data_IF_460093930329
#
_entry.id   IF_460093930329
#
_cell.length_a   1.000
_cell.length_b   1.000
_cell.length_c   1.000
_cell.angle_alpha   90.00
_cell.angle_beta   90.00
_cell.angle_gamma   90.00
#
_symmetry.space_group_name_H-M   'P 1'
#
loop_
_entity.id
_entity.type
_entity.pdbx_description
1 polymer ?
#
# COMPACT_ATOMS: atom_id res chain seq x y z
N UNK A 1 11.03 -4.85 10.27
CA UNK A 1 10.76 -4.67 8.73
C UNK A 1 11.33 -3.43 8.19
N UNK A 2 11.64 -3.21 7.44
CA UNK A 2 12.11 -2.14 6.12
C UNK A 2 11.07 -2.03 5.55
N UNK A 3 10.40 -1.02 5.21
CA UNK A 3 9.58 -0.87 4.46
C UNK A 3 9.45 -0.85 2.68
N UNK A 4 9.18 -2.08 2.22
CA UNK A 4 9.09 -2.15 0.89
C UNK A 4 8.04 -1.55 -0.09
N UNK A 5 8.31 -0.85 -1.15
CA UNK A 5 7.18 0.32 -1.20
C UNK A 5 6.76 -0.44 -2.71
N UNK A 6 7.39 -1.83 -3.12
CA UNK A 6 6.73 -2.39 -4.33
C UNK A 6 5.94 -3.35 -3.67
N UNK A 7 6.16 -3.81 -3.06
CA UNK A 7 5.31 -4.85 -2.31
C UNK A 7 3.82 -4.13 -1.63
N UNK A 8 4.33 -2.59 -0.89
CA UNK A 8 3.06 -2.14 -0.40
C UNK A 8 2.04 -1.50 -2.03
N UNK A 9 2.51 -1.37 -2.88
CA UNK A 9 1.96 -0.99 -3.86
C UNK A 9 1.55 -2.43 -4.24
N UNK A 10 1.22 -3.37 -4.57
CA UNK A 10 1.27 -4.60 -4.93
C UNK A 10 0.07 -5.31 -3.92
N UNK A 11 0.08 -5.15 -2.43
CA UNK A 11 -0.96 -4.97 -1.77
C UNK A 11 -1.85 -4.14 -2.00
N UNK A 12 -1.94 -3.15 -2.20
CA UNK A 12 -2.54 -2.24 -2.37
C UNK A 12 -3.77 -2.21 -3.69
N UNK A 13 -3.31 -2.63 -4.60
CA UNK A 13 -3.82 -3.11 -6.21
C UNK A 13 -4.34 -4.31 -5.93
N UNK A 14 -3.96 -5.09 -4.94
CA UNK A 14 -5.02 -6.41 -4.58
C UNK A 14 -5.93 -6.31 -4.11
N UNK A 15 -5.89 -5.60 -2.97
CA UNK A 15 -6.75 -5.11 -2.20
C UNK A 15 -7.96 -4.26 -2.92
N UNK A 16 -7.51 -3.07 -3.71
CA UNK A 16 -8.59 -2.98 -4.52
C UNK A 16 -9.04 -3.37 -5.64
N UNK A 17 -8.48 -4.98 -6.04
CA UNK A 17 -9.34 -5.40 -6.87
C UNK A 17 -10.59 -6.23 -6.34
N UNK A 18 -10.88 -6.27 -5.11
CA UNK A 18 -12.31 -6.98 -4.09
C UNK A 18 -12.97 -6.20 -4.77
N UNK A 19 -14.29 -7.15 -4.81
CA UNK A 19 -15.49 -6.75 -4.90
C UNK A 19 -16.61 -7.04 -3.90
N UNK A 20 -16.21 -5.66 -2.90
CA UNK A 20 -17.16 -5.34 -1.84
C UNK A 20 -18.38 -6.11 -1.51
N UNK A 21 -19.16 -5.94 -2.79
CA UNK A 21 -20.59 -6.32 -3.38
C UNK A 21 -20.74 -7.86 -3.45
N UNK A 22 -19.99 -8.38 -3.49
CA UNK A 22 -19.53 -9.94 -3.62
C UNK A 22 -19.00 -10.81 -2.52
N UNK A 23 -18.84 -9.75 -1.53
CA UNK A 23 -18.03 -10.34 0.15
C UNK A 23 -16.92 -11.00 -0.21
N UNK A 24 -16.13 -10.15 -1.02
CA UNK A 24 -14.64 -10.72 -1.18
C UNK A 24 -14.05 -10.10 -0.14
N UNK A 25 -13.05 -11.21 0.00
CA UNK A 25 -11.79 -10.68 1.31
C UNK A 25 -10.45 -11.24 1.08
N UNK A 26 -9.34 -10.65 0.80
CA UNK A 26 -8.03 -11.62 1.30
C UNK A 26 -7.63 -11.69 2.84
N UNK A 27 -7.14 -12.89 3.29
CA UNK A 27 -6.94 -12.89 4.64
C UNK A 27 -5.10 -12.57 4.72
N UNK A 28 -5.32 -11.49 5.12
CA UNK A 28 -3.29 -11.31 5.97
C UNK A 28 -2.64 -11.79 7.29
N UNK A 29 -2.29 -12.14 7.63
CA UNK A 29 -1.64 -12.79 9.14
C UNK A 29 -0.97 -14.14 8.99
N UNK A 30 -0.61 -14.86 10.07
CA UNK A 30 -0.30 -15.95 10.40
C UNK A 30 -1.04 -17.48 9.47
N UNK A 31 -2.26 -17.04 9.59
CA UNK A 31 -3.25 -17.79 8.97
C UNK A 31 -3.63 -17.93 7.41
N UNK A 32 -3.27 -16.95 6.94
CA UNK A 32 -3.38 -16.54 5.43
C UNK A 32 -2.84 -18.06 4.48
N UNK A 33 -3.37 -18.40 3.73
CA UNK A 33 -3.14 -19.19 2.78
C UNK A 33 -2.04 -18.54 1.75
N UNK A 34 -1.54 -16.86 1.89
CA UNK A 34 -0.49 -16.88 1.07
C UNK A 34 1.16 -17.59 1.33
N UNK A 35 1.51 -17.55 0.56
CA UNK A 35 3.28 -18.15 0.96
C UNK A 35 3.88 -16.71 1.19
N UNK A 36 3.48 -15.49 0.76
CA UNK A 36 3.78 -14.20 0.92
C UNK A 36 4.01 -13.48 2.16
N UNK A 37 5.10 -13.63 3.12
CA UNK A 37 4.82 -13.13 4.86
C UNK A 37 5.31 -11.79 4.78
N UNK A 38 6.20 -11.29 3.54
CA UNK A 38 5.92 -9.83 3.42
C UNK A 38 5.08 -8.71 2.78
N UNK A 39 3.92 -9.66 2.71
CA UNK A 39 2.90 -9.12 1.84
C UNK A 39 2.11 -9.05 3.51
N UNK A 40 1.87 -9.79 4.15
CA UNK A 40 1.30 -10.10 5.47
C UNK A 40 1.02 -8.76 6.24
N UNK A 41 3.15 -8.76 6.20
CA UNK A 41 3.11 -8.05 7.53
C UNK A 41 3.19 -6.28 7.16
N UNK A 42 3.23 -5.73 5.69
CA UNK A 42 3.05 -4.83 4.76
C UNK A 42 1.53 -4.38 5.28
N UNK A 43 0.93 -6.04 4.62
CA UNK A 43 -0.56 -5.55 4.98
C UNK A 43 -1.05 -5.19 6.48
N UNK A 44 -0.41 -5.80 7.12
CA UNK A 44 -1.44 -5.55 8.82
C UNK A 44 -0.96 -4.30 8.92
N UNK A 45 0.52 -3.35 8.28
CA UNK A 45 1.05 -2.18 8.69
C UNK A 45 -0.05 -1.14 8.14
N UNK A 46 -0.47 -1.79 6.99
CA UNK A 46 -1.25 -0.79 6.12
C UNK A 46 -2.95 -0.42 6.44
N UNK A 47 -3.55 -1.71 7.14
CA UNK A 47 -4.73 -1.83 7.96
C UNK A 47 -4.28 -0.80 9.36
N UNK A 48 -3.32 -1.11 10.10
CA UNK A 48 -3.13 -0.15 11.48
C UNK A 48 -2.62 1.08 10.98
N UNK A 49 -2.38 1.70 10.09
CA UNK A 49 -2.04 2.60 9.39
C UNK A 49 -3.41 3.80 8.87
N UNK A 50 -4.59 2.36 8.62
CA UNK A 50 -6.25 2.88 7.82
C UNK A 50 -5.89 3.09 6.95
N UNK A 51 -5.09 2.78 5.71
CA UNK A 51 -5.60 2.65 4.30
C UNK A 51 -6.02 1.36 4.03
N UNK A 52 -5.97 0.37 4.30
CA UNK A 52 -7.30 -0.93 4.36
C UNK A 52 -8.01 -0.83 5.03
N UNK A 53 -9.24 -1.26 4.37
CA UNK A 53 -10.48 -1.23 5.48
C UNK A 53 -11.19 -3.23 5.31
N UNK A 54 -11.26 -3.23 6.59
CA UNK A 54 -11.57 -5.17 6.97
C UNK A 54 -11.49 -4.79 8.21
N UNK A 55 -12.29 -6.42 9.00
CA UNK A 55 -11.68 -7.06 10.08
C UNK A 55 -10.79 -7.62 10.66
N UNK A 56 -10.91 -6.90 12.31
CA UNK A 56 -9.58 -7.54 12.70
C UNK A 56 -10.10 -9.16 13.21
N UNK A 57 -8.79 -10.04 12.51
CA UNK A 57 -8.81 -11.21 12.78
C UNK A 57 -8.01 -12.02 13.97
N UNK A 58 -7.01 -10.94 14.35
CA UNK A 58 -6.00 -11.03 15.24
C UNK A 58 -6.44 -12.10 16.37
N UNK A 59 -5.39 -12.88 16.44
CA UNK A 59 -5.82 -14.11 17.65
C UNK A 59 -4.31 -14.35 18.53
N UNK A 60 -4.59 -15.20 19.20
CA UNK A 60 -2.80 -15.92 19.92
C UNK A 60 -1.67 -16.01 19.17
N UNK A 61 -1.69 -16.26 17.52
CA UNK A 61 -0.68 -16.48 16.86
C UNK A 61 -0.23 -15.04 16.23
N UNK A 62 -0.92 -14.44 15.92
CA UNK A 62 -0.83 -13.00 15.81
C UNK A 62 -1.76 -11.80 15.40
N UNK A 63 -0.93 -10.78 15.01
CA UNK A 63 -2.13 -9.86 14.38
C UNK A 63 -2.77 -10.55 12.66
N UNK A 64 -4.07 -10.67 12.33
CA UNK A 64 -4.63 -10.53 11.37
C UNK A 64 -5.95 -9.54 10.85
N UNK A 65 -5.59 -9.64 9.32
CA UNK A 65 -6.76 -8.91 8.72
C UNK A 65 -7.64 -9.78 7.36
N UNK A 66 -9.21 -9.90 7.54
CA UNK A 66 -9.46 -9.82 6.65
C UNK A 66 -9.45 -8.68 6.02
N UNK A 67 -9.28 -8.45 4.70
CA UNK A 67 -9.17 -6.91 4.10
C UNK A 67 -10.39 -7.36 3.51
N UNK A 68 -11.00 -6.02 3.20
CA UNK A 68 -12.47 -5.74 2.61
C UNK A 68 -12.53 -4.51 1.35
N UNK A 69 -11.14 -3.87 1.36
CA UNK A 69 -11.06 -2.93 0.60
C UNK A 69 -10.39 -1.70 0.80
N UNK A 70 -10.00 -0.93 0.06
CA UNK A 70 -9.40 0.73 0.88
C UNK A 70 -9.75 1.40 1.41
N UNK A 71 -9.55 2.09 1.99
CA UNK A 71 -9.83 3.39 2.48
C UNK A 71 -9.50 4.57 1.54
N UNK A 72 -10.28 5.54 1.52
CA UNK A 72 -9.97 6.93 0.56
C UNK A 72 -8.32 7.34 0.87
N UNK A 73 -7.61 7.29 1.95
CA UNK A 73 -6.77 7.66 1.77
C UNK A 73 -5.52 6.50 1.42
N UNK A 74 -5.91 4.93 1.37
CA UNK A 74 -5.57 4.07 0.33
C UNK A 74 -5.61 4.33 -0.97
N UNK A 75 -6.93 4.66 -1.34
CA UNK A 75 -6.95 5.19 -3.11
C UNK A 75 -6.08 6.34 -3.63
N UNK A 76 -5.86 7.06 -2.42
CA UNK A 76 -5.01 8.34 -2.45
C UNK A 76 -3.79 7.73 -3.12
N UNK A 77 -3.40 7.24 -1.89
CA UNK A 77 -1.80 6.54 -1.99
C UNK A 77 -1.29 5.68 -3.35
N UNK A 78 -2.49 5.11 -3.11
CA UNK A 78 -2.26 4.02 -4.95
C UNK A 78 -2.22 4.69 -6.09
N UNK A 79 -2.93 5.97 -6.03
CA UNK A 79 -3.27 6.62 -7.59
C UNK A 79 -1.93 7.31 -7.32
N UNK A 80 -1.42 7.66 -6.31
CA UNK A 80 0.44 8.87 -6.37
C UNK A 80 0.94 7.39 -6.92
N UNK A 81 1.03 5.92 -7.17
CA UNK A 81 2.27 5.12 -7.18
C UNK A 81 1.57 4.02 -7.97
N UNK A 82 0.48 3.94 -8.51
CA UNK A 82 0.02 3.03 -9.50
C UNK A 82 0.76 3.67 -11.10
N UNK A 83 1.36 4.89 -11.01
CA UNK A 83 1.32 4.98 -12.33
C UNK A 83 3.11 4.89 -12.57
N UNK A 84 3.31 3.91 -12.86
CA UNK A 84 5.06 3.47 -13.33
C UNK A 84 5.38 4.69 -13.92
N UNK A 85 5.22 5.17 -14.39
CA UNK A 85 5.99 6.43 -14.88
C UNK A 85 6.20 7.48 -13.39
N UNK A 86 5.18 8.02 -12.93
CA UNK A 86 4.96 8.77 -12.01
C UNK A 86 6.11 8.27 -10.65
N UNK A 87 5.82 6.81 -10.08
CA UNK A 87 6.52 5.92 -9.32
C UNK A 87 7.53 5.84 -9.17
N UNK A 88 8.37 5.88 -10.73
CA UNK A 88 10.07 5.54 -11.19
C UNK A 88 10.59 6.93 -10.75
N UNK A 89 9.84 7.84 -11.32
CA UNK A 89 9.96 9.53 -10.92
C UNK A 89 10.00 9.41 -9.03
N UNK A 90 9.11 9.45 -8.60
CA UNK A 90 9.39 9.38 -7.08
C UNK A 90 10.80 8.91 -6.57
N UNK A 91 11.00 7.67 -7.21
CA UNK A 91 12.04 6.63 -6.96
C UNK A 91 13.59 7.00 -6.87
N UNK A 92 13.63 7.41 -8.38
CA UNK A 92 14.74 8.66 -8.20
C UNK A 92 14.48 10.07 -7.64
N UNK A 93 14.07 10.64 -7.43
CA UNK A 93 14.32 12.28 -6.99
C UNK A 93 14.25 11.57 -5.50
N UNK A 94 13.65 10.61 -4.77
CA UNK A 94 13.85 10.72 -3.36
C UNK A 94 15.64 10.11 -3.31
N UNK A 95 16.21 9.10 -3.93
CA UNK A 95 16.94 8.67 -4.12
C UNK A 95 18.52 9.78 -4.56
N UNK A 96 18.13 10.33 -5.43
CA UNK A 96 18.81 11.76 -5.37
C UNK A 96 19.17 12.95 -4.24
N UNK A 97 18.06 13.10 -3.91
CA UNK A 97 17.93 13.72 -2.69
C UNK A 97 18.42 13.46 -1.42
N UNK A 98 18.51 11.93 -1.35
CA UNK A 98 18.85 11.12 0.02
C UNK A 98 17.29 11.20 1.45
N UNK A 99 15.97 11.25 0.41
CA UNK A 99 15.21 11.24 1.05
C UNK A 99 14.66 9.64 1.39
N UNK A 100 14.11 9.25 2.41
CA UNK A 100 13.23 8.09 2.88
C UNK A 100 12.00 8.38 2.17
N UNK A 101 11.30 7.40 2.03
CA UNK A 101 10.35 6.90 1.40
C UNK A 101 9.85 6.58 2.90
N UNK A 102 8.83 7.73 3.31
CA UNK A 102 7.78 7.48 4.40
C UNK A 102 6.34 7.80 3.38
N UNK A 103 5.43 8.01 3.54
CA UNK A 103 3.91 7.93 3.43
C UNK A 103 3.81 9.55 2.51
N UNK A 104 4.18 10.53 3.63
CA UNK A 104 4.35 12.00 3.33
C UNK A 104 4.97 12.26 2.63
N UNK A 105 6.60 11.70 2.57
CA UNK A 105 7.22 11.97 1.52
C UNK A 105 6.96 11.59 -0.23
N UNK A 106 6.42 10.04 0.07
CA UNK A 106 6.12 9.39 -1.36
C UNK A 106 4.59 10.89 -1.89
N UNK A 107 3.66 11.22 -0.60
CA UNK A 107 2.16 12.62 -1.51
C UNK A 107 3.28 13.16 -1.96
N UNK A 108 4.02 13.80 -1.35
CA UNK A 108 4.87 15.17 -1.34
C UNK A 108 5.74 15.02 -2.91
N UNK A 109 6.45 14.13 -3.00
CA UNK A 109 7.19 13.72 -4.47
C UNK A 109 6.46 13.58 -5.42
N UNK A 110 5.06 12.66 -5.40
CA UNK A 110 4.29 12.56 -5.87
C UNK A 110 3.35 13.80 -6.52
N UNK A 111 2.99 14.93 -6.23
CA UNK A 111 2.46 15.84 -5.87
C UNK A 111 3.65 16.56 -6.94
N UNK A 112 4.87 16.98 -6.69
CA UNK A 112 6.09 16.85 -7.47
C UNK A 112 6.12 16.40 -8.56
N UNK A 113 6.57 15.24 -8.74
CA UNK A 113 6.23 14.65 -9.68
C UNK A 113 5.13 14.60 -11.05
N UNK A 114 4.31 14.48 -10.23
CA UNK A 114 2.87 15.38 -11.63
C UNK A 114 3.04 16.57 -11.96
N UNK A 115 3.69 17.94 -11.26
CA UNK A 115 3.54 19.18 -11.71
C UNK A 115 4.62 19.24 -12.28
N UNK A 116 5.93 18.23 -12.64
CA UNK A 116 6.85 18.37 -13.60
C UNK A 116 6.62 17.39 -15.29
N UNK A 117 5.48 16.50 -14.93
CA UNK A 117 4.81 15.84 -15.75
C UNK A 117 3.83 17.14 -16.56
N UNK A 118 2.96 17.74 -15.57
CA UNK A 118 1.99 18.39 -16.35
C UNK A 118 2.05 19.90 -17.05
N UNK A 119 3.34 20.31 -16.29
CA UNK A 119 4.38 21.37 -16.74
C UNK A 119 5.28 21.67 -17.71
N UNK A 120 5.61 20.25 -18.09
CA UNK A 120 6.56 19.83 -19.40
C UNK A 120 6.39 19.83 -20.44
#
# INVERSE_FOLDING_TARGET
MKRDWDVIRDVLIEVEALDSAQGQTIEYGPASESDEPEKDAHSILLWKAGFIEGIDASDMDGDAIHAQGLTWAGHDLLETIRSKVVWERIKATANDKGIELTFDAVKALGKAALAAIIGS
#
